data_IF_143881600353
#
_entry.id   IF_143881600353
#
_cell.length_a   1.000
_cell.length_b   1.000
_cell.length_c   1.000
_cell.angle_alpha   90.00
_cell.angle_beta   90.00
_cell.angle_gamma   90.00
#
_symmetry.space_group_name_H-M   'P 1'
#
loop_
_entity.id
_entity.type
_entity.pdbx_description
1 polymer ?
#
# COMPACT_ATOMS: atom_id res chain seq x y z
N UNK A 1 -13.03 -20.69 8.47
CA UNK A 1 -12.63 -18.92 8.65
C UNK A 1 -13.55 -18.58 7.46
N UNK A 2 -12.37 -18.81 5.99
CA UNK A 2 -13.31 -18.19 5.04
C UNK A 2 -14.68 -18.52 4.69
N UNK A 3 -15.76 -19.38 5.30
CA UNK A 3 -17.12 -19.18 5.10
C UNK A 3 -17.76 -17.69 5.78
N UNK A 4 -17.68 -17.21 6.46
CA UNK A 4 -17.58 -15.84 7.15
C UNK A 4 -17.08 -14.33 6.44
N UNK A 5 -16.26 -14.67 5.42
CA UNK A 5 -15.40 -13.82 4.74
C UNK A 5 -16.20 -13.23 3.81
N UNK A 6 -16.93 -11.50 3.74
CA UNK A 6 -17.19 -11.21 2.72
C UNK A 6 -16.48 -9.93 1.94
N UNK A 7 -16.57 -10.19 0.72
CA UNK A 7 -15.40 -9.44 -0.29
C UNK A 7 -15.95 -8.17 -0.88
N UNK A 8 -15.43 -6.89 -0.63
CA UNK A 8 -15.49 -5.69 -0.95
C UNK A 8 -14.41 -5.45 -2.14
N UNK A 9 -15.46 -4.92 -3.62
CA UNK A 9 -14.50 -4.52 -4.50
C UNK A 9 -14.02 -3.16 -4.33
N UNK A 10 -13.03 -2.84 -4.65
CA UNK A 10 -12.46 -1.31 -4.94
C UNK A 10 -13.40 -0.17 -5.18
N UNK A 11 -13.51 0.94 -4.81
CA UNK A 11 -14.37 2.06 -5.20
C UNK A 11 -15.87 1.79 -5.12
N UNK A 12 -16.59 0.27 -4.63
CA UNK A 12 -17.40 0.00 -3.96
C UNK A 12 -17.98 0.79 -2.80
N UNK A 13 -19.43 1.37 -2.70
CA UNK A 13 -19.77 1.91 -1.26
C UNK A 13 -20.56 0.39 -0.66
N UNK A 14 -20.24 0.46 0.46
CA UNK A 14 -20.42 -0.69 1.27
C UNK A 14 -20.87 -0.58 2.42
N UNK A 15 -22.30 -0.25 2.78
CA UNK A 15 -22.85 -0.41 4.59
C UNK A 15 -22.30 -1.47 5.17
N UNK A 16 -21.75 -0.82 6.15
CA UNK A 16 -20.72 -2.14 7.48
C UNK A 16 -21.78 -1.76 8.66
N UNK A 17 -22.44 -0.89 8.66
CA UNK A 17 -23.48 0.02 9.76
C UNK A 17 -24.66 0.26 9.25
N UNK A 18 -25.46 0.46 10.50
CA UNK A 18 -26.65 1.31 9.75
C UNK A 18 -26.32 2.74 9.23
N UNK A 19 -25.22 3.57 10.28
CA UNK A 19 -23.96 4.61 9.99
C UNK A 19 -23.18 5.04 9.42
N UNK A 20 -22.60 3.91 9.03
CA UNK A 20 -20.99 3.59 8.60
C UNK A 20 -21.11 2.92 7.13
N UNK A 21 -20.79 3.64 6.34
CA UNK A 21 -20.20 3.03 5.06
C UNK A 21 -18.65 2.75 4.92
N UNK A 22 -18.71 2.00 4.12
CA UNK A 22 -17.24 1.88 3.89
C UNK A 22 -17.23 2.08 2.23
N UNK A 23 -15.84 2.42 1.65
CA UNK A 23 -14.87 2.33 0.55
C UNK A 23 -13.70 2.22 0.33
N UNK A 24 -13.20 0.54 -0.20
CA UNK A 24 -11.87 0.68 -0.14
C UNK A 24 -11.57 0.89 -1.31
N UNK A 25 -9.72 1.54 -1.91
CA UNK A 25 -9.10 1.74 -2.24
C UNK A 25 -7.94 1.44 -2.47
N UNK A 26 -7.25 1.31 -3.47
CA UNK A 26 -6.06 0.59 -3.92
C UNK A 26 -4.97 1.41 -3.18
N UNK A 27 -4.03 0.93 -2.19
CA UNK A 27 -2.98 1.32 -1.18
C UNK A 27 -1.81 1.23 -2.02
N UNK A 28 -1.55 0.06 -3.36
CA UNK A 28 -0.65 0.44 -3.83
C UNK A 28 0.94 -0.44 -3.23
N UNK A 29 0.82 -1.38 -1.94
CA UNK A 29 1.38 -1.53 -0.91
C UNK A 29 1.84 -3.05 -1.44
N UNK A 30 1.14 -3.90 -1.44
CA UNK A 30 0.82 -5.14 -1.72
C UNK A 30 -0.48 -5.49 -2.60
N UNK A 31 -0.18 -7.07 -3.43
CA UNK A 31 -1.25 -7.13 -3.74
C UNK A 31 -2.46 -7.23 -2.98
N UNK A 32 -4.33 -6.83 -3.43
CA UNK A 32 -5.11 -6.60 -2.42
C UNK A 32 -4.95 -5.81 -1.63
N UNK A 33 -3.61 -4.94 -0.91
CA UNK A 33 -3.85 -3.97 0.14
C UNK A 33 -4.90 -2.91 -0.42
N UNK A 34 -5.65 -2.37 1.15
CA UNK A 34 -6.65 -1.47 0.31
C UNK A 34 -6.57 -0.28 1.80
N UNK A 35 -6.90 1.21 1.12
CA UNK A 35 -6.91 2.21 2.20
C UNK A 35 -8.60 1.99 2.17
N UNK A 36 -8.94 2.51 3.49
CA UNK A 36 -10.51 2.31 3.98
C UNK A 36 -10.83 3.63 4.42
N UNK A 37 -12.01 4.07 3.68
CA UNK A 37 -12.45 5.49 3.78
C UNK A 37 -14.18 4.87 4.39
N UNK A 38 -13.81 5.61 5.83
CA UNK A 38 -15.03 5.46 6.24
C UNK A 38 -16.06 6.82 6.44
N UNK A 39 -17.45 6.69 5.52
CA UNK A 39 -18.28 7.86 5.72
C UNK A 39 -19.30 7.30 6.84
N UNK A 40 -19.25 8.06 8.17
CA UNK A 40 -19.83 8.20 9.23
C UNK A 40 -21.20 8.80 9.48
N UNK A 41 -22.11 9.05 10.09
CA UNK A 41 -23.33 9.67 10.14
C UNK A 41 -23.78 10.02 8.89
N UNK A 42 -24.17 9.28 7.97
CA UNK A 42 -24.20 9.54 6.50
C UNK A 42 -23.94 10.81 5.91
N UNK A 43 -22.26 10.50 5.97
CA UNK A 43 -21.08 11.82 5.86
C UNK A 43 -20.76 12.89 6.61
N UNK A 44 -21.20 12.77 8.11
CA UNK A 44 -21.11 14.06 8.32
C UNK A 44 -19.66 14.24 8.85
N UNK A 45 -18.96 13.10 9.14
CA UNK A 45 -17.44 12.73 9.11
C UNK A 45 -16.68 11.65 8.48
N UNK A 46 -16.04 11.90 7.97
CA UNK A 46 -14.94 10.90 6.95
C UNK A 46 -13.49 11.09 7.13
N UNK A 47 -13.63 9.28 7.73
CA UNK A 47 -12.27 9.29 8.12
C UNK A 47 -11.68 8.45 7.16
N UNK A 48 -10.73 8.12 7.07
CA UNK A 48 -9.46 7.77 5.96
C UNK A 48 -8.09 7.11 7.12
N UNK A 49 -8.64 5.23 7.08
CA UNK A 49 -7.22 4.94 7.28
C UNK A 49 -6.47 4.06 6.38
N UNK A 50 -5.35 4.24 6.02
CA UNK A 50 -4.40 3.92 5.13
C UNK A 50 -3.78 2.88 4.80
N UNK A 51 -3.46 2.01 6.03
CA UNK A 51 -2.63 0.78 6.52
C UNK A 51 -1.64 0.98 5.99
N UNK A 52 -0.74 0.57 5.49
CA UNK A 52 0.75 0.41 4.78
C UNK A 52 0.71 1.26 3.58
N UNK A 53 0.72 2.16 3.06
CA UNK A 53 0.53 3.15 1.46
C UNK A 53 1.84 2.91 0.79
N UNK A 54 1.83 2.97 -0.35
CA UNK A 54 2.83 3.11 -1.52
C UNK A 54 2.39 4.12 -2.52
N UNK A 55 2.88 5.19 -2.41
CA UNK A 55 2.73 6.65 -3.51
C UNK A 55 3.50 5.99 -4.87
N UNK A 56 4.69 5.90 -4.99
CA UNK A 56 4.79 5.15 -6.21
C UNK A 56 4.28 4.19 -7.14
N UNK A 57 4.03 4.36 -8.40
CA UNK A 57 3.99 2.89 -9.10
C UNK A 57 5.37 2.14 -8.93
N UNK A 58 4.86 1.03 -8.42
CA UNK A 58 5.96 -0.39 -8.74
C UNK A 58 6.11 -0.76 -10.28
N UNK A 59 6.69 -2.39 -10.54
CA UNK A 59 6.67 -3.04 -11.94
C UNK A 59 5.59 -3.61 -12.07
N UNK A 60 4.96 -4.15 -10.37
CA UNK A 60 3.69 -5.00 -10.74
C UNK A 60 2.78 -4.69 -10.25
N UNK A 61 2.57 -3.17 -9.55
CA UNK A 61 1.36 -2.43 -8.72
C UNK A 61 1.45 -1.29 -9.24
N UNK A 62 0.10 -0.72 -9.12
CA UNK A 62 -0.34 0.51 -9.56
C UNK A 62 -0.15 1.62 -8.26
N UNK A 63 0.34 2.89 -8.42
CA UNK A 63 0.24 3.74 -7.50
C UNK A 63 -0.94 3.44 -6.41
N UNK A 64 -1.02 4.25 -5.00
CA UNK A 64 -2.00 4.15 -4.21
C UNK A 64 -2.93 5.57 -4.53
N UNK A 65 -4.63 5.18 -4.42
CA UNK A 65 -5.17 5.87 -4.53
C UNK A 65 -5.38 6.95 -3.88
N UNK A 66 -5.06 8.28 -4.09
CA UNK A 66 -5.26 8.90 -3.06
C UNK A 66 -6.06 10.20 -3.38
N UNK A 67 -7.14 9.73 -3.79
CA UNK A 67 -8.09 10.83 -4.45
C UNK A 67 -9.25 10.31 -3.53
N UNK A 68 -9.49 11.15 -2.62
CA UNK A 68 -10.57 10.81 -1.65
C UNK A 68 -11.51 12.52 -1.73
N UNK A 69 -12.70 12.54 -1.94
CA UNK A 69 -13.44 14.03 -2.32
C UNK A 69 -13.97 14.51 -0.53
N UNK A 70 -13.49 14.00 0.14
CA UNK A 70 -13.48 14.40 1.81
C UNK A 70 -13.10 14.01 2.79
N UNK A 71 -12.39 14.29 3.44
CA UNK A 71 -11.80 14.15 4.82
C UNK A 71 -11.32 14.70 6.14
N UNK A 72 -11.86 14.56 7.07
CA UNK A 72 -12.09 15.48 8.30
C UNK A 72 -10.75 14.47 9.34
N UNK A 73 -10.76 13.34 9.15
CA UNK A 73 -9.55 12.74 9.91
C UNK A 73 -8.84 11.39 9.16
N UNK A 74 -7.52 11.73 8.97
CA UNK A 74 -6.59 10.63 8.08
C UNK A 74 -5.81 10.07 9.59
N UNK A 75 -5.78 9.14 9.24
CA UNK A 75 -4.83 7.98 9.86
C UNK A 75 -3.77 7.13 8.99
N UNK A 76 -2.73 7.79 8.96
CA UNK A 76 -1.21 7.28 8.07
C UNK A 76 -0.29 6.67 8.45
N UNK A 77 0.31 5.61 7.85
CA UNK A 77 1.53 5.08 8.73
C UNK A 77 2.70 5.99 8.20
N UNK A 78 4.04 5.98 8.70
CA UNK A 78 4.97 7.15 8.93
C UNK A 78 6.16 5.86 8.96
N UNK A 79 6.45 4.83 8.50
CA UNK A 79 7.62 3.63 8.07
C UNK A 79 8.50 4.49 7.47
N UNK A 80 8.51 5.28 6.32
CA UNK A 80 9.85 6.22 5.71
C UNK A 80 9.22 7.81 5.85
N UNK A 81 9.22 7.95 7.11
CA UNK A 81 8.38 9.39 7.80
C UNK A 81 8.90 10.16 8.43
N UNK A 82 10.35 9.89 8.36
CA UNK A 82 11.87 10.84 8.61
C UNK A 82 12.10 11.83 7.75
N UNK A 83 12.72 12.98 8.00
CA UNK A 83 13.28 13.16 7.22
C UNK A 83 14.63 12.94 6.20
N UNK A 84 15.47 11.97 7.29
CA UNK A 84 16.30 11.02 6.49
C UNK A 84 16.04 10.45 5.48
N UNK A 85 14.42 9.76 5.67
CA UNK A 85 14.39 8.58 4.75
C UNK A 85 14.15 8.97 3.31
N UNK A 86 15.12 9.78 2.57
CA UNK A 86 14.91 9.78 1.52
C UNK A 86 15.18 8.55 0.19
N UNK A 87 14.31 7.83 -0.09
CA UNK A 87 14.36 6.52 -0.85
C UNK A 87 14.84 7.00 -2.59
N UNK A 88 16.39 6.11 -2.39
CA UNK A 88 17.54 6.60 -3.79
C UNK A 88 16.55 6.71 -5.04
N UNK A 89 16.67 7.05 -6.26
CA UNK A 89 16.55 6.64 -7.39
C UNK A 89 16.33 5.03 -7.68
N UNK A 90 14.97 4.32 -8.40
CA UNK A 90 15.07 3.12 -8.63
C UNK A 90 16.07 2.69 -9.46
N UNK A 91 16.30 3.35 -10.53
CA UNK A 91 17.56 3.29 -11.74
C UNK A 91 18.74 2.89 -11.14
N UNK A 92 19.07 3.57 -10.35
CA UNK A 92 20.40 3.40 -9.18
C UNK A 92 20.21 2.08 -8.43
N UNK A 93 19.06 1.40 -8.04
CA UNK A 93 18.87 0.84 -6.90
C UNK A 93 18.79 -0.48 -7.70
N UNK A 94 18.48 -0.66 -8.75
CA UNK A 94 18.48 -1.91 -9.79
C UNK A 94 19.64 -2.01 -10.08
N UNK A 95 20.28 -1.07 -10.57
CA UNK A 95 22.08 -0.95 -10.92
C UNK A 95 23.03 -1.62 -10.20
N UNK A 96 22.51 -0.82 -9.19
CA UNK A 96 23.57 -1.53 -8.14
C UNK A 96 23.02 -2.70 -7.01
N UNK A 97 21.92 -2.92 -7.47
CA UNK A 97 21.94 -4.47 -7.23
C UNK A 97 22.57 -5.81 -8.05
N UNK A 98 22.18 -5.35 -9.48
CA UNK A 98 22.37 -6.04 -10.38
C UNK A 98 24.25 -6.51 -10.69
N UNK A 99 24.71 -5.34 -10.37
CA UNK A 99 26.51 -4.95 -10.14
C UNK A 99 26.76 -5.62 -8.91
N UNK A 100 26.03 -6.06 -7.23
CA UNK A 100 26.31 -6.73 -6.47
C UNK A 100 26.42 -8.27 -7.06
N UNK A 101 25.19 -8.42 -6.97
CA UNK A 101 24.46 -9.86 -7.86
C UNK A 101 25.72 -10.49 -8.07
N UNK A 102 26.05 -9.84 -9.63
CA UNK A 102 27.52 -10.27 -10.32
C UNK A 102 28.33 -10.38 -9.30
N UNK A 103 28.78 -9.47 -8.99
CA UNK A 103 30.16 -9.81 -8.20
C UNK A 103 30.38 -11.17 -7.48
N UNK A 104 29.08 -11.13 -7.01
CA UNK A 104 29.31 -12.05 -5.44
C UNK A 104 28.95 -13.45 -6.88
N UNK A 105 28.20 -14.05 -8.01
CA UNK A 105 28.31 -14.82 -8.77
C UNK A 105 30.11 -15.16 -9.14
N UNK A 106 30.28 -13.88 -9.90
CA UNK A 106 31.74 -14.22 -10.54
C UNK A 106 32.62 -14.75 -9.48
N UNK A 107 33.05 -14.20 -8.03
CA UNK A 107 33.63 -15.17 -7.13
C UNK A 107 32.94 -16.38 -6.68
N UNK A 108 32.09 -17.30 -7.28
CA UNK A 108 31.41 -18.11 -6.96
C UNK A 108 30.61 -18.27 -5.87
N UNK A 109 30.70 -17.24 -5.07
CA UNK A 109 29.25 -17.23 -3.68
C UNK A 109 28.14 -17.23 -4.52
N UNK A 110 27.46 -17.50 -3.28
CA UNK A 110 25.54 -16.78 -3.15
C UNK A 110 25.14 -15.95 -2.92
N UNK A 111 23.72 -15.70 -3.63
CA UNK A 111 23.14 -14.39 -2.97
C UNK A 111 21.75 -15.13 -2.68
N UNK A 112 21.53 -14.85 -1.17
CA UNK A 112 20.08 -14.83 -0.58
C UNK A 112 19.41 -13.89 -0.70
N UNK A 113 18.54 -13.87 -1.12
CA UNK A 113 17.39 -13.01 -1.47
C UNK A 113 15.96 -13.29 -0.68
N UNK A 114 15.47 -12.88 0.48
CA UNK A 114 14.35 -12.62 1.20
C UNK A 114 13.29 -11.73 0.68
N UNK A 115 12.11 -12.69 0.35
CA UNK A 115 10.54 -11.87 -0.36
C UNK A 115 9.81 -12.39 0.24
N UNK A 116 8.95 -11.89 0.42
CA UNK A 116 7.82 -11.68 1.11
C UNK A 116 6.80 -12.34 0.58
N UNK A 117 6.03 -14.07 1.05
CA UNK A 117 5.48 -14.36 0.66
C UNK A 117 3.82 -13.32 -0.09
N UNK A 118 3.74 -13.84 -1.32
CA UNK A 118 1.92 -13.13 -1.65
C UNK A 118 0.85 -13.68 -1.87
#
# INVERSE_FOLDING_TARGET
MMRQTITIPYGAVTDISPDIKLVLSNAGHILGSATCHFHIGNGEHNFVYTGDIKYGKSMLLESANTNYPRVETLLIESTYGAKEDIQPDRQEVESTFVASVNSVLKEGGKVLIPIPAV
#
